data_IF_992522824179
#
_entry.id   IF_992522824179
#
_cell.length_a   1.000
_cell.length_b   1.000
_cell.length_c   1.000
_cell.angle_alpha   90.00
_cell.angle_beta   90.00
_cell.angle_gamma   90.00
#
_symmetry.space_group_name_H-M   'P 1'
#
loop_
_entity.id
_entity.type
_entity.pdbx_description
1 polymer ?
#
# COMPACT_ATOMS: atom_id res chain seq x y z
N UNK A 1 -3.16 -35.07 46.86
CA UNK A 1 -3.06 -33.88 46.88
C UNK A 1 -2.02 -33.78 45.51
N UNK A 2 -2.50 -32.58 44.62
CA UNK A 2 -1.91 -32.62 43.43
C UNK A 2 -1.31 -31.12 44.04
N UNK A 3 0.04 -31.58 44.06
CA UNK A 3 1.45 -30.28 44.49
C UNK A 3 1.09 -29.53 42.99
N UNK A 4 1.34 -28.34 42.85
CA UNK A 4 1.59 -27.36 41.94
C UNK A 4 0.69 -27.44 40.71
N UNK A 5 -0.64 -26.69 40.75
CA UNK A 5 -1.16 -26.67 39.51
C UNK A 5 -0.14 -25.92 38.24
N UNK A 6 0.46 -26.53 37.53
CA UNK A 6 0.88 -25.80 36.35
C UNK A 6 0.07 -24.69 36.24
N UNK A 7 0.42 -22.87 36.60
CA UNK A 7 -0.30 -21.73 36.63
C UNK A 7 -0.03 -21.01 35.45
N UNK A 8 0.73 -21.42 34.13
CA UNK A 8 0.47 -21.41 32.54
C UNK A 8 -0.05 -20.13 32.21
N UNK A 9 -1.60 -20.51 32.43
CA UNK A 9 -2.69 -19.91 32.44
C UNK A 9 -2.76 -18.43 32.65
N UNK A 10 -2.10 -18.40 34.21
CA UNK A 10 -2.33 -17.15 35.08
C UNK A 10 -0.82 -16.56 34.86
N UNK A 11 -0.17 -16.76 34.24
CA UNK A 11 1.25 -16.52 33.80
C UNK A 11 1.27 -15.44 32.32
N UNK A 12 0.26 -16.50 31.58
CA UNK A 12 -0.08 -15.68 30.40
C UNK A 12 -1.04 -14.36 30.32
N UNK A 13 -1.81 -14.65 31.55
CA UNK A 13 -3.03 -13.93 31.22
C UNK A 13 -2.48 -12.29 32.12
N UNK A 14 -1.52 -12.55 33.20
CA UNK A 14 -0.58 -11.70 33.47
C UNK A 14 0.34 -10.75 32.36
N UNK A 15 1.14 -11.41 31.70
CA UNK A 15 1.86 -11.02 30.18
C UNK A 15 1.09 -10.54 29.32
N UNK A 16 -0.55 -10.58 29.15
CA UNK A 16 -1.40 -10.33 28.36
C UNK A 16 -2.05 -8.99 28.76
N UNK A 17 -2.36 -9.00 30.18
CA UNK A 17 -2.89 -8.04 30.90
C UNK A 17 -2.95 -6.63 30.41
N UNK A 18 -1.30 -6.31 29.35
CA UNK A 18 -1.55 -4.95 29.07
C UNK A 18 -2.86 -5.02 27.74
N UNK A 19 -2.92 -5.64 27.36
CA UNK A 19 -4.33 -5.12 26.13
C UNK A 19 -5.50 -4.82 26.60
N UNK A 20 -5.94 -5.11 27.76
CA UNK A 20 -6.69 -4.55 28.15
C UNK A 20 -6.90 -3.12 28.60
N UNK A 21 -5.75 -2.46 28.94
CA UNK A 21 -6.21 -1.29 28.49
C UNK A 21 -5.56 -0.63 27.49
N UNK A 22 -5.41 -1.11 26.29
CA UNK A 22 -6.33 -0.98 25.01
C UNK A 22 -7.26 -0.95 24.35
N UNK A 23 -7.86 0.53 23.95
CA UNK A 23 -8.82 0.31 23.55
C UNK A 23 -9.39 0.02 22.31
N UNK A 24 -10.15 -0.81 21.76
CA UNK A 24 -10.76 -1.37 20.93
C UNK A 24 -11.29 -0.57 19.69
N UNK A 25 -10.42 0.79 19.01
CA UNK A 25 -10.63 1.91 18.69
C UNK A 25 -10.21 1.10 17.24
N UNK A 26 -10.69 1.93 16.13
CA UNK A 26 -10.66 1.95 14.46
C UNK A 26 -9.00 3.01 14.81
N UNK A 27 -7.75 2.03 13.97
CA UNK A 27 -6.58 2.72 13.57
C UNK A 27 -6.28 4.06 12.76
N UNK A 28 -5.88 5.32 12.96
CA UNK A 28 -5.82 5.79 12.44
C UNK A 28 -5.28 5.48 11.10
N UNK A 29 -4.46 4.71 10.15
CA UNK A 29 -4.78 4.39 9.20
C UNK A 29 -6.02 3.86 8.88
N UNK A 30 -6.72 3.08 9.31
CA UNK A 30 -7.67 2.77 8.78
C UNK A 30 -9.00 4.09 8.63
N UNK A 31 -8.62 4.72 9.63
CA UNK A 31 -9.84 5.93 9.62
C UNK A 31 -9.40 6.70 8.50
N UNK A 32 -7.78 6.98 7.59
CA UNK A 32 -7.94 8.13 6.49
C UNK A 32 -8.45 7.05 5.37
N UNK A 33 -8.05 6.13 5.35
CA UNK A 33 -9.16 4.87 4.45
C UNK A 33 -10.38 5.33 3.97
N UNK A 34 -10.97 5.78 5.51
CA UNK A 34 -12.83 5.25 5.14
C UNK A 34 -13.00 7.11 4.85
N UNK A 35 -11.88 8.44 5.36
CA UNK A 35 -12.34 9.58 5.36
C UNK A 35 -11.64 9.94 4.02
N UNK A 36 -11.76 8.94 2.89
CA UNK A 36 -11.00 9.27 1.90
C UNK A 36 -12.25 9.69 0.64
N UNK A 37 -12.28 10.18 -0.49
CA UNK A 37 -13.44 10.70 -0.90
C UNK A 37 -13.95 9.63 -1.69
N UNK A 38 -13.17 8.65 -2.41
CA UNK A 38 -13.72 7.50 -2.45
C UNK A 38 -14.33 6.83 -2.02
N UNK A 39 -14.50 6.69 -0.33
CA UNK A 39 -14.99 5.83 0.43
C UNK A 39 -16.07 6.86 0.70
N UNK A 40 -16.53 8.20 0.23
CA UNK A 40 -17.40 8.73 1.25
C UNK A 40 -18.58 9.03 0.07
N UNK A 41 -17.57 9.34 -1.78
CA UNK A 41 -18.80 9.14 -2.69
C UNK A 41 -18.95 8.46 -3.82
N UNK A 42 -19.46 7.06 -3.49
CA UNK A 42 -19.28 5.98 -4.21
C UNK A 42 -20.82 6.21 -5.59
N UNK A 43 -19.99 5.43 -6.47
CA UNK A 43 -21.01 5.89 -7.85
C UNK A 43 -21.36 4.33 -8.13
N UNK A 44 -21.44 4.05 -9.54
CA UNK A 44 -21.79 2.71 -10.12
C UNK A 44 -20.39 2.34 -10.62
N UNK A 45 -19.60 2.99 -11.18
CA UNK A 45 -18.36 2.54 -11.40
C UNK A 45 -17.46 2.54 -10.44
N UNK A 46 -17.35 2.94 -9.27
CA UNK A 46 -16.20 2.67 -8.36
C UNK A 46 -16.08 1.31 -8.00
N UNK A 47 -14.83 0.76 -7.63
CA UNK A 47 -14.47 -0.45 -7.96
C UNK A 47 -15.07 -1.23 -6.42
N UNK A 48 -14.87 -2.47 -6.65
CA UNK A 48 -16.16 -3.39 -5.80
C UNK A 48 -15.13 -3.15 -4.13
N UNK A 49 -13.75 -2.93 -3.95
CA UNK A 49 -13.19 -2.26 -2.75
C UNK A 49 -13.55 -1.11 -2.18
N UNK A 50 -13.95 -0.13 -2.91
CA UNK A 50 -14.32 1.19 -2.95
C UNK A 50 -15.79 0.98 -2.18
N UNK A 51 -16.28 0.04 -2.95
CA UNK A 51 -18.14 -0.25 -2.29
C UNK A 51 -17.75 -0.72 -0.81
N UNK A 52 -16.56 -1.99 -0.72
CA UNK A 52 -17.15 -2.82 0.51
C UNK A 52 -16.23 -1.31 1.88
N UNK A 53 -15.53 -0.50 1.52
CA UNK A 53 -14.79 0.41 2.25
C UNK A 53 -16.16 1.27 2.49
N UNK A 54 -17.05 1.90 1.58
CA UNK A 54 -18.07 2.75 1.90
C UNK A 54 -18.74 1.85 2.68
N UNK A 55 -19.28 0.43 2.60
CA UNK A 55 -20.15 -0.55 3.42
C UNK A 55 -19.78 0.10 5.27
N UNK A 56 -18.29 -0.54 5.05
CA UNK A 56 -17.60 -0.60 6.41
C UNK A 56 -17.67 0.83 7.11
N UNK A 57 -17.72 1.81 6.14
CA UNK A 57 -17.57 3.67 6.89
C UNK A 57 -19.47 3.66 7.81
N UNK A 58 -19.96 2.82 6.96
CA UNK A 58 -21.33 2.65 7.45
C UNK A 58 -21.43 2.25 8.45
N UNK A 59 -20.97 0.82 8.58
CA UNK A 59 -20.76 -0.10 9.54
C UNK A 59 -20.39 0.55 11.01
N UNK A 60 -18.83 0.76 10.77
CA UNK A 60 -18.34 1.88 12.05
C UNK A 60 -19.31 2.89 12.53
N UNK A 61 -19.90 3.82 11.64
CA UNK A 61 -20.90 4.56 12.31
C UNK A 61 -21.72 4.09 12.87
N UNK A 62 -22.42 3.14 12.70
CA UNK A 62 -23.31 2.39 13.54
C UNK A 62 -23.04 1.67 14.84
N UNK A 63 -22.21 0.88 14.72
CA UNK A 63 -21.34 0.02 15.89
C UNK A 63 -20.45 1.08 16.89
N UNK A 64 -20.33 2.27 17.33
CA UNK A 64 -19.87 2.66 18.43
C UNK A 64 -18.63 2.94 17.84
N UNK A 65 -17.83 3.07 16.58
CA UNK A 65 -16.54 3.22 15.80
C UNK A 65 -15.43 1.89 16.42
N UNK A 66 -16.40 1.03 15.64
CA UNK A 66 -15.79 -0.65 15.95
C UNK A 66 -16.02 -0.97 14.59
N UNK A 67 -14.85 -2.02 14.13
CA UNK A 67 -14.72 -2.80 12.95
C UNK A 67 -15.34 -4.21 13.02
N UNK A 68 -15.82 -4.84 12.11
CA UNK A 68 -16.19 -6.41 12.38
C UNK A 68 -15.42 -7.22 12.79
N UNK A 69 -15.75 -7.64 13.60
CA UNK A 69 -15.61 -8.94 14.57
C UNK A 69 -14.19 -9.53 13.53
N UNK A 70 -13.41 -10.43 13.50
CA UNK A 70 -12.56 -11.10 12.33
C UNK A 70 -13.05 -12.75 12.98
N UNK A 71 -13.07 -13.45 13.93
CA UNK A 71 -13.72 -14.28 14.87
C UNK A 71 -12.91 -15.02 15.08
N UNK A 72 -11.16 -14.63 14.69
CA UNK A 72 -10.14 -15.36 15.19
C UNK A 72 -9.94 -15.24 16.92
N UNK A 73 -9.76 -16.10 17.24
CA UNK A 73 -9.27 -16.23 18.34
C UNK A 73 -7.66 -16.76 18.58
N UNK A 74 -6.86 -15.61 19.08
CA UNK A 74 -5.79 -16.64 19.58
C UNK A 74 -5.40 -18.00 20.33
N UNK A 75 -4.33 -18.35 20.18
CA UNK A 75 -4.12 -19.31 21.08
C UNK A 75 -3.79 -19.16 22.55
N UNK A 76 -4.32 -20.05 23.48
CA UNK A 76 -4.54 -19.61 24.78
C UNK A 76 -3.83 -21.17 25.77
N UNK A 77 -3.69 -21.10 26.67
CA UNK A 77 -3.43 -22.06 27.58
C UNK A 77 -4.74 -22.28 28.67
N UNK A 78 -5.81 -22.54 28.10
CA UNK A 78 -7.28 -23.25 28.29
C UNK A 78 -7.68 -24.50 28.41
N UNK A 79 -8.69 -25.07 29.28
CA UNK A 79 -9.12 -26.30 29.09
C UNK A 79 -9.87 -26.52 27.94
N UNK A 80 -9.83 -27.46 27.46
CA UNK A 80 -10.43 -27.43 25.85
C UNK A 80 -11.80 -27.57 25.68
N UNK A 81 -13.26 -27.42 26.60
CA UNK A 81 -14.43 -27.20 26.50
C UNK A 81 -14.31 -25.63 26.41
N UNK A 82 -13.66 -24.98 27.61
CA UNK A 82 -13.78 -23.47 27.48
C UNK A 82 -13.12 -22.82 26.62
N UNK A 83 -11.86 -23.26 25.81
CA UNK A 83 -11.11 -22.63 24.60
C UNK A 83 -12.52 -22.75 23.53
N UNK A 84 -13.08 -23.73 23.68
CA UNK A 84 -13.90 -23.81 22.47
C UNK A 84 -15.43 -22.98 23.12
N UNK A 85 -15.64 -23.01 23.74
CA UNK A 85 -16.78 -22.13 24.10
C UNK A 85 -16.45 -20.37 23.92
N UNK A 86 -15.13 -20.24 24.09
CA UNK A 86 -14.84 -19.08 24.07
C UNK A 86 -14.52 -18.40 22.43
N UNK A 87 -14.22 -19.27 21.40
CA UNK A 87 -14.15 -19.62 20.39
C UNK A 87 -15.76 -19.59 19.91
N UNK A 88 -16.17 -20.07 20.00
CA UNK A 88 -17.57 -20.23 19.24
C UNK A 88 -18.36 -18.70 19.92
N UNK A 89 -18.29 -18.08 20.76
CA UNK A 89 -18.92 -16.89 21.05
C UNK A 89 -18.18 -15.82 20.24
N UNK A 90 -16.99 -15.68 19.68
CA UNK A 90 -16.35 -14.85 18.61
C UNK A 90 -16.90 -15.25 17.34
N UNK A 91 -17.01 -16.77 16.77
CA UNK A 91 -17.09 -16.76 15.67
C UNK A 91 -19.14 -16.25 15.57
N UNK A 92 -19.77 -16.72 16.67
CA UNK A 92 -20.82 -16.09 16.36
C UNK A 92 -21.18 -14.51 16.36
N UNK A 93 -20.57 -13.78 17.25
CA UNK A 93 -20.02 -12.48 17.27
C UNK A 93 -19.64 -11.89 15.51
N UNK A 94 -18.92 -12.63 14.91
CA UNK A 94 -18.28 -12.48 13.45
C UNK A 94 -19.18 -12.29 12.81
N UNK A 95 -20.10 -13.49 12.61
CA UNK A 95 -21.57 -14.11 11.90
C UNK A 95 -22.18 -12.56 12.02
N UNK A 96 -22.76 -12.59 12.97
CA UNK A 96 -23.39 -10.92 13.14
C UNK A 96 -23.02 -9.82 12.66
N UNK A 97 -21.88 -9.87 12.74
CA UNK A 97 -20.95 -8.41 12.59
C UNK A 97 -21.03 -8.54 11.06
N UNK A 98 -20.75 -9.51 10.52
CA UNK A 98 -20.96 -10.07 8.77
C UNK A 98 -22.46 -9.99 7.84
N UNK A 99 -23.30 -10.57 8.89
CA UNK A 99 -24.78 -10.09 8.19
C UNK A 99 -24.67 -8.59 8.44
N UNK A 100 -25.18 -8.07 9.38
CA UNK A 100 -25.17 -6.48 9.68
C UNK A 100 -24.56 -5.57 8.21
N UNK A 101 -23.40 -5.79 8.06
CA UNK A 101 -22.19 -5.75 6.78
C UNK A 101 -22.53 -5.90 5.73
N UNK A 102 -23.60 -6.96 5.67
CA UNK A 102 -24.11 -7.16 4.44
C UNK A 102 -25.32 -6.33 3.63
N UNK A 103 -26.10 -5.79 5.19
CA UNK A 103 -27.31 -5.23 5.21
C UNK A 103 -26.94 -4.02 4.60
N UNK A 104 -25.86 -3.25 4.76
CA UNK A 104 -25.82 -1.77 4.79
C UNK A 104 -25.33 -2.08 3.43
N UNK A 105 -24.06 -3.20 2.77
CA UNK A 105 -24.14 -3.23 1.58
C UNK A 105 -24.96 -3.37 0.19
N UNK A 106 -25.75 -4.06 1.01
CA UNK A 106 -27.48 -4.08 -0.04
C UNK A 106 -27.89 -2.96 0.03
N UNK A 107 -28.03 -2.18 1.00
CA UNK A 107 -29.08 -1.03 0.89
C UNK A 107 -28.18 -0.02 0.08
N UNK A 108 -26.40 0.26 0.24
CA UNK A 108 -25.63 0.61 -0.94
C UNK A 108 -25.45 0.25 -2.08
N UNK A 109 -25.51 -0.86 -2.41
CA UNK A 109 -25.59 -1.03 -3.90
C UNK A 109 -27.13 -1.12 -4.51
N UNK A 110 -27.76 -1.00 -3.74
CA UNK A 110 -29.27 -0.28 -3.97
C UNK A 110 -29.12 1.11 -4.37
N UNK A 111 -28.11 1.96 -3.64
CA UNK A 111 -28.38 3.11 -3.60
C UNK A 111 -27.52 3.71 -4.93
N UNK A 112 -26.69 3.11 -5.51
CA UNK A 112 -25.89 3.47 -6.25
C UNK A 112 -26.45 2.42 -8.03
N UNK A 113 -27.63 1.72 -7.81
CA UNK A 113 -28.29 1.08 -9.07
C UNK A 113 -27.42 -0.23 -9.60
N UNK A 114 -26.72 -0.66 -8.74
CA UNK A 114 -25.75 -1.75 -8.67
C UNK A 114 -26.33 -3.49 -8.45
N UNK A 115 -26.37 -4.15 -9.20
CA UNK A 115 -26.44 -5.53 -8.80
C UNK A 115 -26.08 -5.86 -7.35
N UNK A 116 -26.87 -6.79 -6.76
CA UNK A 116 -26.01 -7.21 -5.36
C UNK A 116 -25.49 -8.48 -5.07
N UNK A 117 -25.20 -9.25 -6.56
CA UNK A 117 -24.88 -10.07 -6.93
C UNK A 117 -23.49 -9.46 -7.49
N UNK A 118 -22.95 -8.71 -7.33
CA UNK A 118 -21.98 -7.84 -8.17
C UNK A 118 -20.61 -8.17 -7.20
N UNK A 119 -20.81 -8.48 -5.63
CA UNK A 119 -19.38 -8.95 -4.66
C UNK A 119 -20.31 -10.41 -4.01
N UNK A 120 -19.26 -11.07 -3.88
CA UNK A 120 -19.74 -12.31 -3.95
C UNK A 120 -19.12 -12.51 -2.59
N UNK A 121 -20.28 -13.46 -1.66
CA UNK A 121 -20.11 -13.90 -0.10
C UNK A 121 -18.76 -14.34 0.55
N UNK A 122 -17.84 -14.76 -0.36
CA UNK A 122 -16.73 -15.16 -0.10
C UNK A 122 -15.62 -13.67 0.08
N UNK A 123 -15.88 -12.94 -0.94
CA UNK A 123 -15.38 -11.26 -1.09
C UNK A 123 -15.59 -10.45 0.42
N UNK A 124 -16.90 -10.78 0.78
CA UNK A 124 -17.31 -10.05 2.05
C UNK A 124 -16.89 -10.93 3.01
N UNK A 125 -16.98 -12.07 3.46
CA UNK A 125 -16.38 -12.82 4.57
C UNK A 125 -14.46 -12.53 4.78
N UNK A 126 -14.26 -12.32 3.64
CA UNK A 126 -12.38 -12.27 3.34
C UNK A 126 -12.20 -10.74 3.88
N UNK A 127 -12.86 -9.76 3.37
CA UNK A 127 -12.80 -8.07 3.63
C UNK A 127 -13.50 -8.18 5.32
N UNK A 128 -14.33 -8.61 5.82
CA UNK A 128 -15.29 -8.63 7.19
C UNK A 128 -13.49 -9.05 8.49
N UNK A 129 -12.94 -10.87 7.54
CA UNK A 129 -12.01 -11.37 8.78
C UNK A 129 -11.05 -10.23 8.39
N UNK A 130 -10.42 -9.42 7.14
CA UNK A 130 -9.27 -8.67 7.17
C UNK A 130 -9.60 -7.14 7.28
N UNK A 131 -10.80 -6.24 7.70
CA UNK A 131 -11.22 -4.98 8.06
C UNK A 131 -10.16 -3.93 8.85
N UNK A 132 -9.54 -4.68 9.55
CA UNK A 132 -8.42 -4.19 10.69
C UNK A 132 -7.40 -4.17 10.20
N UNK A 133 -6.78 -5.10 8.99
CA UNK A 133 -5.61 -4.70 7.98
C UNK A 133 -6.01 -4.32 6.21
N UNK A 134 -7.06 -4.04 6.16
CA UNK A 134 -6.80 -2.93 5.10
C UNK A 134 -5.61 -1.60 4.16
N UNK A 135 -5.16 -2.15 3.63
CA UNK A 135 -4.10 -0.73 3.03
C UNK A 135 -4.36 -0.35 1.48
N UNK A 136 -4.23 0.96 1.36
CA UNK A 136 -4.34 1.56 0.53
C UNK A 136 -3.07 1.73 -0.25
N UNK A 137 -2.34 1.73 -1.31
CA UNK A 137 -1.02 2.41 -1.65
C UNK A 137 -1.61 3.13 -3.18
N UNK A 138 -1.10 4.47 -2.95
CA UNK A 138 -1.19 5.36 -3.93
C UNK A 138 0.47 5.50 -4.82
N UNK A 139 0.58 4.67 -5.81
CA UNK A 139 2.10 5.10 -6.83
C UNK A 139 1.80 6.99 -7.43
N UNK A 140 2.86 7.18 -7.43
CA UNK A 140 3.08 8.45 -7.87
C UNK A 140 3.68 8.07 -9.30
N UNK A 141 3.41 8.82 -10.51
CA UNK A 141 4.41 8.52 -11.71
C UNK A 141 5.68 9.14 -11.33
N UNK A 142 6.51 8.55 -12.42
CA UNK A 142 7.81 8.58 -12.08
C UNK A 142 8.26 10.03 -12.37
N UNK A 143 7.45 10.39 -13.87
CA UNK A 143 7.23 11.43 -14.05
C UNK A 143 6.52 13.04 -12.87
N UNK A 144 6.27 12.66 -12.23
CA UNK A 144 5.89 13.57 -11.26
C UNK A 144 7.02 13.74 -10.32
N UNK A 145 7.57 12.83 -9.63
CA UNK A 145 8.34 12.30 -8.96
C UNK A 145 10.06 13.23 -9.43
N UNK A 146 10.22 13.46 -10.66
CA UNK A 146 10.94 13.82 -11.21
C UNK A 146 10.75 15.37 -11.39
N UNK A 147 9.81 15.76 -11.34
CA UNK A 147 9.54 17.32 -11.71
C UNK A 147 9.25 17.43 -10.34
N UNK A 148 9.09 16.89 -9.39
CA UNK A 148 8.90 17.92 -8.28
C UNK A 148 10.19 17.36 -7.52
N UNK A 149 11.60 16.81 -8.14
CA UNK A 149 12.41 16.81 -7.94
C UNK A 149 13.34 17.66 -8.19
N UNK A 150 13.14 18.38 -9.85
CA UNK A 150 13.87 19.48 -10.23
C UNK A 150 13.23 20.73 -9.74
N UNK A 151 11.91 20.95 -9.25
CA UNK A 151 11.27 22.15 -8.86
C UNK A 151 11.98 22.24 -7.51
N UNK A 152 12.51 20.96 -6.41
CA UNK A 152 12.71 21.46 -5.20
C UNK A 152 13.79 21.57 -4.94
N UNK A 153 14.60 21.42 -6.03
CA UNK A 153 16.15 21.71 -5.96
C UNK A 153 16.31 23.77 -6.46
N UNK A 154 15.12 23.86 -7.48
CA UNK A 154 15.25 25.32 -7.87
C UNK A 154 14.59 26.68 -6.95
N UNK A 155 13.86 25.50 -5.86
CA UNK A 155 13.91 26.80 -4.38
C UNK A 155 15.18 26.89 -3.52
N UNK A 156 16.12 26.33 -3.74
CA UNK A 156 17.42 26.12 -3.22
C UNK A 156 18.23 27.42 -3.76
N UNK A 157 18.21 28.86 -3.43
CA UNK A 157 19.03 29.84 -4.14
C UNK A 157 20.47 29.61 -3.93
N UNK A 158 21.21 30.34 -5.02
CA UNK A 158 22.22 30.03 -5.77
C UNK A 158 23.57 30.23 -4.91
N UNK A 159 23.85 29.20 -3.71
CA UNK A 159 24.92 29.73 -2.93
C UNK A 159 25.34 28.10 -2.71
N UNK A 160 26.40 27.69 -3.61
CA UNK A 160 27.67 26.68 -3.72
C UNK A 160 27.21 25.59 -2.46
N UNK A 161 26.92 25.05 -2.64
CA UNK A 161 26.95 23.83 -2.06
C UNK A 161 26.13 22.53 -3.07
N UNK A 162 25.69 22.28 -4.16
CA UNK A 162 25.37 21.79 -4.99
C UNK A 162 25.55 20.41 -5.35
N UNK A 163 26.51 19.42 -4.97
CA UNK A 163 27.10 18.29 -4.89
C UNK A 163 26.03 17.26 -4.02
N UNK A 164 26.08 17.68 -2.88
CA UNK A 164 26.00 16.58 -1.66
C UNK A 164 24.69 16.22 -1.80
N UNK A 165 23.36 16.63 -2.10
CA UNK A 165 22.08 16.37 -2.34
C UNK A 165 21.37 15.23 -3.09
N UNK A 166 21.99 14.97 -4.21
CA UNK A 166 22.08 14.23 -5.46
C UNK A 166 23.13 12.81 -5.55
N UNK A 167 23.77 12.83 -4.56
CA UNK A 167 24.80 11.37 -4.20
C UNK A 167 23.93 10.36 -3.71
N UNK A 168 22.59 10.43 -2.99
CA UNK A 168 22.02 9.23 -2.07
C UNK A 168 20.77 8.73 -3.24
N UNK A 169 20.51 9.45 -3.51
CA UNK A 169 18.41 9.24 -3.84
C UNK A 169 18.64 9.24 -5.67
N UNK A 170 19.69 10.18 -6.22
CA UNK A 170 19.24 10.74 -8.13
C UNK A 170 19.73 9.19 -8.83
N UNK A 171 20.59 8.22 -7.77
CA UNK A 171 21.29 7.53 -8.34
C UNK A 171 20.75 6.15 -8.72
N UNK A 172 19.20 5.48 -8.45
CA UNK A 172 18.53 5.02 -9.24
C UNK A 172 17.46 5.78 -9.98
N UNK A 173 17.75 7.81 -10.28
CA UNK A 173 17.04 7.88 -11.55
C UNK A 173 18.06 7.83 -12.68
N UNK A 174 19.25 8.20 -12.29
CA UNK A 174 19.91 7.77 -13.69
C UNK A 174 20.51 5.94 -14.19
N UNK A 175 20.13 5.73 -13.25
CA UNK A 175 20.23 4.22 -13.64
C UNK A 175 19.59 3.84 -14.41
N UNK A 176 17.85 4.26 -13.75
CA UNK A 176 16.68 4.09 -14.36
C UNK A 176 16.62 4.88 -15.89
N UNK A 177 17.17 6.00 -16.22
CA UNK A 177 17.79 6.83 -17.89
C UNK A 177 18.53 5.95 -18.41
N UNK A 178 19.34 5.18 -17.92
CA UNK A 178 20.41 4.73 -18.44
C UNK A 178 19.73 3.37 -18.98
N UNK A 179 18.99 2.54 -18.30
CA UNK A 179 18.30 1.16 -18.89
C UNK A 179 17.12 1.97 -20.19
N UNK A 180 16.36 3.06 -20.09
CA UNK A 180 16.12 3.22 -21.09
C UNK A 180 16.64 4.06 -22.16
N UNK A 181 17.78 4.29 -21.77
CA UNK A 181 18.52 4.84 -22.90
C UNK A 181 19.03 3.74 -23.74
N UNK A 182 19.76 2.52 -23.28
CA UNK A 182 20.05 1.29 -23.69
C UNK A 182 18.99 0.45 -24.29
N UNK A 183 18.13 0.21 -24.11
CA UNK A 183 16.99 -0.43 -24.71
C UNK A 183 16.24 1.14 -25.56
N UNK A 184 16.10 2.07 -25.87
CA UNK A 184 16.08 3.32 -26.97
C UNK A 184 17.40 2.71 -28.24
N UNK A 185 18.23 2.84 -27.51
CA UNK A 185 19.32 2.23 -28.44
C UNK A 185 19.10 0.68 -29.05
N UNK A 186 18.86 -0.38 -28.27
CA UNK A 186 18.26 -1.33 -28.73
C UNK A 186 17.83 -1.27 -30.10
N UNK A 187 16.43 -0.64 -29.53
CA UNK A 187 15.52 -0.37 -31.01
C UNK A 187 15.75 0.49 -31.83
N UNK A 188 16.68 1.44 -31.63
CA UNK A 188 16.86 2.22 -33.04
C UNK A 188 17.96 1.18 -33.87
N UNK A 189 18.86 1.00 -33.55
CA UNK A 189 20.19 0.03 -34.31
C UNK A 189 20.39 -1.42 -34.21
N UNK A 190 19.27 -2.03 -33.34
CA UNK A 190 19.41 -3.10 -33.34
C UNK A 190 20.37 -3.76 -32.97
N UNK A 191 21.28 -2.83 -32.34
CA UNK A 191 22.31 -3.80 -31.44
C UNK A 191 22.37 -3.44 -29.80
N UNK A 192 22.88 -4.39 -29.06
CA UNK A 192 23.33 -4.05 -27.91
C UNK A 192 24.41 -3.60 -27.58
N UNK A 193 24.39 -1.77 -26.68
CA UNK A 193 25.26 -1.24 -26.03
C UNK A 193 26.63 -1.88 -25.70
N UNK A 194 27.35 -1.61 -25.39
CA UNK A 194 28.77 -2.46 -24.77
C UNK A 194 29.01 -3.47 -24.76
N UNK A 195 28.90 -3.91 -26.19
CA UNK A 195 29.14 -5.20 -26.33
C UNK A 195 31.10 -5.40 -26.58
N UNK A 196 31.34 -4.04 -27.02
CA UNK A 196 32.79 -3.94 -26.83
C UNK A 196 33.06 -2.96 -25.93
N UNK A 197 34.30 -2.30 -25.84
CA UNK A 197 34.66 -0.86 -25.21
C UNK A 197 33.98 0.28 -25.82
N UNK A 198 33.45 0.90 -25.12
CA UNK A 198 32.54 1.90 -25.98
C UNK A 198 33.39 3.21 -26.58
N UNK A 199 32.69 3.33 -27.40
CA UNK A 199 33.55 4.15 -28.49
C UNK A 199 32.66 5.30 -28.05
N UNK A 200 33.38 6.48 -28.44
CA UNK A 200 33.00 8.06 -28.72
C UNK A 200 31.91 8.08 -28.66
N UNK A 201 32.01 7.46 -30.49
CA UNK A 201 30.52 7.43 -31.26
C UNK A 201 29.02 6.89 -30.53
N UNK A 202 29.36 5.73 -29.93
CA UNK A 202 28.66 5.14 -29.09
C UNK A 202 27.57 5.56 -27.67
N UNK A 203 29.02 6.35 -27.29
CA UNK A 203 28.82 7.33 -26.16
C UNK A 203 27.47 8.22 -26.22
N UNK A 204 28.09 8.77 -27.37
CA UNK A 204 27.19 10.09 -27.93
C UNK A 204 26.19 9.92 -28.27
N UNK A 205 25.66 8.92 -28.91
CA UNK A 205 24.67 8.24 -29.29
C UNK A 205 23.51 7.71 -28.22
N UNK A 206 23.94 7.42 -26.98
CA UNK A 206 23.40 7.18 -25.77
C UNK A 206 23.20 8.08 -24.92
N UNK A 207 23.82 8.93 -25.06
CA UNK A 207 24.03 10.33 -24.31
C UNK A 207 22.78 11.30 -24.99
N UNK A 208 22.33 10.97 -26.35
CA UNK A 208 21.11 11.83 -27.43
C UNK A 208 20.07 11.05 -26.85
N UNK A 209 20.16 9.85 -26.88
CA UNK A 209 18.71 9.39 -26.76
C UNK A 209 18.47 9.72 -25.23
N UNK A 210 19.33 9.07 -24.53
CA UNK A 210 19.05 10.14 -22.82
C UNK A 210 19.31 11.04 -22.47
N UNK A 211 19.14 12.37 -23.16
CA UNK A 211 18.27 13.59 -23.32
C UNK A 211 17.10 13.81 -23.61
N UNK A 212 16.77 12.83 -24.80
CA UNK A 212 15.69 12.86 -25.14
C UNK A 212 14.65 12.08 -24.15
N UNK A 213 14.62 11.27 -23.58
CA UNK A 213 13.72 10.72 -21.86
C UNK A 213 13.98 12.07 -21.27
N UNK A 214 14.99 12.32 -20.71
CA UNK A 214 15.40 13.43 -19.43
C UNK A 214 14.47 14.87 -20.00
N UNK A 215 14.40 14.99 -21.42
CA UNK A 215 13.39 16.15 -21.79
C UNK A 215 12.22 15.92 -21.56
N UNK A 216 11.64 14.32 -21.76
CA UNK A 216 10.49 14.14 -21.78
C UNK A 216 9.76 13.94 -20.15
N UNK A 217 10.97 13.86 -19.36
CA UNK A 217 10.80 13.93 -18.09
C UNK A 217 10.91 15.40 -17.37
N UNK A 218 11.32 16.57 -17.89
CA UNK A 218 10.98 18.01 -17.95
C UNK A 218 12.30 18.31 -17.38
N UNK A 219 13.72 17.68 -17.86
CA UNK A 219 14.93 18.13 -17.24
C UNK A 219 15.63 18.44 -18.91
N UNK A 220 17.00 19.63 -18.50
CA UNK A 220 17.31 20.44 -20.04
C UNK A 220 18.64 19.39 -20.51
N UNK A 221 19.19 19.14 -19.49
CA UNK A 221 20.73 18.27 -19.76
C UNK A 221 20.90 16.85 -19.40
N UNK A 222 21.89 16.44 -20.22
CA UNK A 222 22.67 15.28 -19.41
C UNK A 222 23.41 15.31 -18.08
N UNK A 223 22.73 14.57 -17.09
CA UNK A 223 23.39 14.80 -15.81
C UNK A 223 25.09 13.95 -15.94
N UNK A 224 26.31 14.62 -15.47
CA UNK A 224 27.54 14.23 -15.57
C UNK A 224 27.18 12.41 -14.81
N UNK A 225 26.48 11.78 -13.61
CA UNK A 225 26.38 11.21 -13.24
C UNK A 225 25.90 9.92 -14.37
N UNK A 226 24.62 10.42 -14.98
CA UNK A 226 23.97 9.76 -16.16
C UNK A 226 25.06 9.02 -17.57
N UNK A 227 25.68 9.91 -17.90
CA UNK A 227 26.99 9.94 -18.59
C UNK A 227 27.85 8.89 -18.19
N UNK A 228 28.35 9.21 -16.71
CA UNK A 228 29.07 8.08 -16.27
C UNK A 228 29.14 6.45 -16.23
N UNK A 229 27.37 6.51 -15.99
CA UNK A 229 26.65 5.13 -15.71
C UNK A 229 26.47 5.01 -16.52
N UNK A 230 26.26 5.28 -18.10
CA UNK A 230 26.01 4.73 -19.55
C UNK A 230 27.02 4.44 -20.07
N UNK A 231 28.90 4.94 -19.38
CA UNK A 231 29.56 4.58 -19.78
C UNK A 231 30.35 3.10 -18.83
N UNK A 232 29.64 3.26 -17.88
CA UNK A 232 30.28 1.91 -16.95
C UNK A 232 28.56 0.75 -17.30
N UNK A 233 28.00 0.65 -18.19
CA UNK A 233 27.36 -0.36 -18.28
C UNK A 233 27.51 -1.44 -19.61
#
# INVERSE_FOLDING_TARGET
>A
MRSGSDQENYDEAIANAWHLYQNSTVSSEIQSILDTPQAQQITSSSTKFWVLVAALRKFVSSENSRLPLSGVLPDMKADTLSFLKLQTVYRQKAAADKFRFKELLDELLNGIGRPRDSITDDEIDTFCKNSAHIKVVTGTSLRELFVDAIHSTKKIDEDEQDELYLNNSTDHFHIYIAILAIKGYVEQYGAQAGRKAMDALEQERLNTIALDYIKAFGGSTVYPQTSKILREM
#
